data_IF_617735762983
#
_entry.id   IF_617735762983
#
_cell.length_a   1.000
_cell.length_b   1.000
_cell.length_c   1.000
_cell.angle_alpha   90.00
_cell.angle_beta   90.00
_cell.angle_gamma   90.00
#
_symmetry.space_group_name_H-M   'P 1'
#
loop_
_entity.id
_entity.type
_entity.pdbx_description
1 polymer ?
#
# COMPACT_ATOMS: atom_id res chain seq x y z
N UNK A 1 15.83 -0.75 -7.21
CA UNK A 1 14.44 -0.73 -7.31
C UNK A 1 13.72 -1.85 -7.48
N UNK A 2 13.62 -3.29 -7.18
CA UNK A 2 12.72 -3.88 -8.31
C UNK A 2 11.51 -3.40 -8.62
N UNK A 3 10.67 -4.05 -8.91
CA UNK A 3 9.18 -3.56 -9.13
C UNK A 3 8.50 -4.56 -9.65
N UNK A 4 7.29 -5.00 -9.23
CA UNK A 4 6.41 -6.26 -9.81
C UNK A 4 6.24 -6.37 -10.56
N UNK A 5 6.22 -7.59 -11.05
CA UNK A 5 5.90 -7.93 -12.82
C UNK A 5 4.12 -7.36 -13.06
N UNK A 6 3.32 -7.14 -13.79
CA UNK A 6 2.26 -6.74 -14.12
C UNK A 6 1.18 -7.85 -13.70
N UNK A 7 1.24 -8.92 -14.17
CA UNK A 7 0.60 -10.20 -13.51
C UNK A 7 0.37 -9.77 -11.84
N UNK A 8 1.45 -9.91 -10.97
CA UNK A 8 1.21 -10.01 -10.29
C UNK A 8 1.00 -8.46 -9.18
N UNK A 9 1.29 -7.46 -9.88
CA UNK A 9 0.41 -6.34 -9.67
C UNK A 9 -0.73 -5.84 -9.22
N UNK A 10 -1.62 -6.92 -11.01
CA UNK A 10 -3.03 -7.38 -11.05
C UNK A 10 -3.23 -7.77 -9.38
N UNK A 11 -2.76 -8.56 -9.12
CA UNK A 11 -3.09 -9.38 -8.20
C UNK A 11 -3.03 -8.71 -6.97
N UNK A 12 -1.89 -8.21 -6.80
CA UNK A 12 -1.59 -7.49 -5.45
C UNK A 12 -2.72 -6.07 -5.12
N UNK A 13 -3.39 -5.78 -6.51
CA UNK A 13 -4.64 -4.97 -6.77
C UNK A 13 -5.78 -5.47 -5.94
N UNK A 14 -6.16 -6.66 -6.49
CA UNK A 14 -7.28 -7.08 -6.15
C UNK A 14 -7.29 -7.77 -5.19
N UNK A 15 -5.98 -8.09 -4.15
CA UNK A 15 -6.03 -8.34 -2.78
C UNK A 15 -6.39 -7.51 -1.55
N UNK A 16 -5.90 -6.06 -2.35
CA UNK A 16 -6.19 -5.15 -1.68
C UNK A 16 -7.42 -4.76 -1.70
N UNK A 17 -8.15 -4.83 -2.67
CA UNK A 17 -9.47 -4.27 -2.95
C UNK A 17 -10.15 -5.01 -1.84
N UNK A 18 -9.99 -6.80 -2.05
CA UNK A 18 -10.64 -7.64 -1.40
C UNK A 18 -10.39 -7.00 0.22
N UNK A 19 -9.73 -7.13 1.02
CA UNK A 19 -9.55 -6.90 1.75
C UNK A 19 -9.66 -5.06 2.48
N UNK A 20 -9.75 -4.22 1.45
CA UNK A 20 -10.50 -2.92 1.73
C UNK A 20 -11.96 -3.66 2.52
N UNK A 21 -12.34 -4.16 1.64
CA UNK A 21 -13.92 -4.61 1.62
C UNK A 21 -14.33 -5.32 2.68
N UNK A 22 -13.20 -6.52 2.99
CA UNK A 22 -13.45 -6.85 4.42
C UNK A 22 -13.33 -6.23 5.83
N UNK A 23 -12.66 -5.18 5.47
CA UNK A 23 -11.97 -4.12 6.32
C UNK A 23 -13.32 -3.09 6.61
N UNK A 24 -14.33 -2.82 5.70
CA UNK A 24 -15.69 -2.19 6.00
C UNK A 24 -14.96 -0.80 5.83
N UNK A 25 -16.13 0.38 5.91
CA UNK A 25 -16.05 1.34 5.43
C UNK A 25 -15.37 2.38 6.54
N UNK A 26 -15.91 2.22 7.95
CA UNK A 26 -15.28 2.52 9.34
C UNK A 26 -13.29 1.94 9.73
N UNK A 27 -13.49 1.63 8.96
CA UNK A 27 -11.80 0.63 9.32
C UNK A 27 -11.18 0.79 8.27
N UNK A 28 -11.46 1.45 7.30
CA UNK A 28 -10.58 1.03 5.85
C UNK A 28 -8.91 2.05 5.96
N UNK A 29 -9.92 3.01 6.85
CA UNK A 29 -8.20 4.19 6.81
C UNK A 29 -7.21 3.53 8.17
N UNK A 30 -7.80 2.50 8.65
CA UNK A 30 -7.13 1.96 9.71
C UNK A 30 -6.45 0.81 9.42
N UNK A 31 -7.40 -0.04 8.40
CA UNK A 31 -6.33 -1.26 8.17
C UNK A 31 -5.04 -0.50 7.04
N UNK A 32 -5.78 0.54 6.15
CA UNK A 32 -4.35 0.90 5.13
C UNK A 32 -3.36 1.51 5.75
N UNK A 33 -3.56 1.84 6.96
CA UNK A 33 -1.79 2.54 7.91
C UNK A 33 -1.86 1.58 8.44
N UNK A 34 -2.21 0.50 9.19
CA UNK A 34 -1.51 -0.96 9.47
C UNK A 34 -0.75 -1.41 8.32
N UNK A 35 -1.52 -1.28 6.99
CA UNK A 35 -0.88 -1.83 5.99
C UNK A 35 0.34 -1.54 5.90
N UNK A 36 0.39 -0.24 5.44
CA UNK A 36 1.29 0.71 5.13
C UNK A 36 3.01 0.12 6.29
N UNK A 37 2.20 0.61 7.22
CA UNK A 37 3.20 0.11 8.43
C UNK A 37 3.84 -1.27 8.10
N UNK A 38 3.51 -2.06 7.78
CA UNK A 38 3.67 -3.29 7.79
C UNK A 38 4.52 -3.82 6.60
N UNK A 39 4.62 -3.00 5.75
CA UNK A 39 5.12 -2.86 4.59
C UNK A 39 6.38 -2.10 4.20
N UNK A 40 6.25 -1.21 5.06
CA UNK A 40 7.48 -0.25 5.57
C UNK A 40 8.29 -1.06 6.34
N UNK A 41 8.25 -1.49 7.36
CA UNK A 41 8.92 -2.43 8.11
C UNK A 41 9.72 -3.58 7.28
N UNK A 42 8.64 -3.89 6.36
CA UNK A 42 9.20 -5.50 5.25
C UNK A 42 10.45 -4.78 4.36
N UNK A 43 10.60 -3.15 3.88
CA UNK A 43 11.10 -2.51 3.14
C UNK A 43 12.50 -2.45 3.51
N UNK A 44 11.99 -1.57 4.79
CA UNK A 44 13.69 -1.76 5.78
C UNK A 44 14.36 -0.76 5.38
N UNK A 45 13.92 0.45 4.54
CA UNK A 45 14.75 1.75 4.18
C UNK A 45 13.62 2.91 4.18
N UNK A 46 13.84 3.73 5.36
CA UNK A 46 13.02 4.98 6.13
C UNK A 46 12.93 5.85 4.69
N UNK A 47 14.48 6.17 3.67
CA UNK A 47 14.29 7.28 2.78
C UNK A 47 13.01 6.45 1.46
N UNK A 48 13.20 5.41 1.37
CA UNK A 48 12.51 4.72 0.01
C UNK A 48 11.29 5.03 0.58
N UNK A 49 10.65 4.60 2.13
CA UNK A 49 9.24 4.61 2.40
C UNK A 49 8.85 5.86 2.60
N UNK A 50 9.88 7.19 2.40
CA UNK A 50 9.15 8.66 2.58
C UNK A 50 9.00 8.71 1.04
N UNK A 51 9.62 8.36 0.26
CA UNK A 51 9.63 8.58 -1.35
C UNK A 51 8.19 7.85 -1.48
N UNK A 52 7.95 6.94 -1.36
CA UNK A 52 6.53 6.10 -1.52
C UNK A 52 5.14 6.99 -0.74
N UNK A 53 5.82 7.50 0.18
CA UNK A 53 4.54 8.27 0.50
C UNK A 53 4.27 9.67 0.01
N UNK A 54 5.50 10.11 -0.53
CA UNK A 54 5.34 11.43 -1.23
C UNK A 54 4.53 10.93 -3.30
N UNK A 55 4.95 9.57 -3.36
CA UNK A 55 4.54 9.58 -4.41
C UNK A 55 2.72 9.27 -4.58
N UNK A 56 2.55 8.83 -3.57
CA UNK A 56 0.91 8.42 -3.12
C UNK A 56 0.38 9.48 -2.82
N UNK A 57 0.59 10.71 -2.26
CA UNK A 57 0.19 11.84 -1.88
C UNK A 57 -0.02 12.53 -3.04
N UNK A 58 0.91 12.70 -4.00
CA UNK A 58 1.06 13.69 -5.79
C UNK A 58 -0.18 13.09 -5.95
N UNK A 59 -0.70 12.09 -6.15
CA UNK A 59 -1.86 12.00 -7.39
C UNK A 59 -3.15 11.96 -6.59
N UNK A 60 -3.43 12.52 -5.27
CA UNK A 60 -4.43 12.88 -4.95
C UNK A 60 -4.88 14.28 -4.98
N UNK A 61 -4.44 14.62 -5.79
CA UNK A 61 -4.90 16.42 -5.95
C UNK A 61 -4.60 17.47 -5.34
#
# INVERSE_FOLDING_TARGET
MSTMPSADFETAYETLATAIDSAGPEREALFLTRLALVLGHELGDIAVFQGAVRMALDGLG
#
